data_IF_564588990188
#
_entry.id   IF_564588990188
#
_cell.length_a   1.000
_cell.length_b   1.000
_cell.length_c   1.000
_cell.angle_alpha   90.00
_cell.angle_beta   90.00
_cell.angle_gamma   90.00
#
_symmetry.space_group_name_H-M   'P 1'
#
loop_
_entity.id
_entity.type
_entity.pdbx_description
1 polymer ?
#
# COMPACT_ATOMS: atom_id res chain seq x y z
N UNK A 1 7.44 -0.30 -18.55
CA UNK A 1 6.85 -0.92 -17.19
C UNK A 1 5.50 0.24 -16.68
N UNK A 2 4.56 0.01 -17.03
CA UNK A 2 3.62 0.77 -15.97
C UNK A 2 3.96 0.43 -14.47
N UNK A 3 3.97 1.56 -13.52
CA UNK A 3 4.30 1.84 -11.94
C UNK A 3 3.11 1.27 -11.40
N UNK A 4 2.93 0.75 -10.31
CA UNK A 4 1.71 1.28 -8.95
C UNK A 4 3.07 1.35 -7.71
N UNK A 5 2.35 2.79 -7.35
CA UNK A 5 3.08 3.02 -5.94
C UNK A 5 2.42 2.23 -5.01
N UNK A 6 2.85 1.97 -3.89
CA UNK A 6 1.68 1.45 -2.72
C UNK A 6 2.95 2.68 -1.45
N UNK A 7 2.23 3.76 -0.92
CA UNK A 7 2.25 4.17 0.33
C UNK A 7 2.22 3.89 1.26
N UNK A 8 2.44 3.55 2.68
CA UNK A 8 2.05 3.34 3.47
C UNK A 8 2.23 3.84 4.44
N UNK A 9 1.83 3.81 5.43
CA UNK A 9 2.45 4.97 6.57
C UNK A 9 0.97 4.12 7.93
N UNK A 10 2.23 3.88 9.11
CA UNK A 10 1.07 3.42 10.35
C UNK A 10 0.39 4.30 11.39
N UNK A 11 -1.05 4.42 10.97
CA UNK A 11 -2.18 4.86 11.57
C UNK A 11 -2.11 4.89 13.31
N UNK A 12 -2.22 3.70 13.62
CA UNK A 12 -2.17 3.84 15.49
C UNK A 12 -1.43 2.67 15.67
N UNK A 13 -0.61 3.02 16.28
CA UNK A 13 0.52 1.87 16.74
C UNK A 13 -0.37 0.99 17.90
N UNK A 14 0.09 0.14 18.31
CA UNK A 14 -0.68 -0.68 19.05
C UNK A 14 0.26 -0.81 20.12
N UNK A 15 1.68 -0.70 19.96
CA UNK A 15 2.69 -0.10 21.18
C UNK A 15 3.50 0.74 20.44
N UNK A 16 3.76 1.29 21.47
CA UNK A 16 4.63 2.87 21.49
C UNK A 16 5.96 3.07 20.12
N UNK A 17 6.40 2.27 18.84
CA UNK A 17 7.13 2.91 18.25
C UNK A 17 6.27 2.75 16.75
N UNK A 18 6.66 4.38 16.47
CA UNK A 18 5.88 4.40 14.86
C UNK A 18 6.50 3.64 13.54
N UNK A 19 5.63 2.95 12.55
CA UNK A 19 6.62 2.26 11.81
C UNK A 19 6.89 3.30 11.05
N UNK A 20 7.82 3.79 10.40
CA UNK A 20 8.46 4.39 9.36
C UNK A 20 7.20 4.51 8.04
N UNK A 21 7.10 5.89 7.50
CA UNK A 21 6.65 5.58 6.06
C UNK A 21 7.22 4.65 4.96
N UNK A 22 6.49 4.16 4.50
CA UNK A 22 7.17 3.13 3.79
C UNK A 22 6.81 3.03 1.98
N UNK A 23 7.39 3.15 1.11
CA UNK A 23 6.91 3.33 -0.71
C UNK A 23 7.52 2.04 -1.28
N UNK A 24 6.54 1.57 -1.81
CA UNK A 24 6.67 -0.16 -2.53
C UNK A 24 6.26 0.34 -3.87
N UNK A 25 7.14 -0.09 -4.60
CA UNK A 25 7.07 -0.16 -5.90
C UNK A 25 6.47 -1.16 -6.47
N UNK A 26 5.46 -1.49 -7.44
CA UNK A 26 4.70 -2.73 -7.54
C UNK A 26 4.41 -2.46 -9.12
N UNK A 27 5.02 -4.19 -9.52
CA UNK A 27 4.41 -4.16 -10.69
C UNK A 27 2.97 -3.62 -11.64
N UNK A 28 2.42 -3.01 -12.47
CA UNK A 28 1.23 -2.94 -12.40
C UNK A 28 -0.20 -4.58 -12.64
N UNK A 29 -0.87 -4.59 -12.15
CA UNK A 29 -1.51 -5.64 -12.25
C UNK A 29 -2.33 -5.93 -13.43
N UNK A 30 -2.06 -7.29 -14.43
CA UNK A 30 -2.53 -7.80 -15.29
C UNK A 30 -3.36 -8.93 -15.68
N UNK A 31 -5.14 -8.11 -15.88
CA UNK A 31 -5.48 -6.85 -16.35
C UNK A 31 -5.61 -6.33 -15.46
N UNK A 32 -5.42 -5.02 -16.04
CA UNK A 32 -6.05 -3.64 -14.64
C UNK A 32 -7.23 -3.59 -14.36
N UNK A 33 -6.96 -3.74 -13.26
CA UNK A 33 -8.67 -3.69 -12.39
C UNK A 33 -9.27 -2.32 -13.07
N UNK A 34 -10.76 -2.75 -12.71
CA UNK A 34 -11.41 -1.48 -13.30
C UNK A 34 -12.12 -1.08 -12.26
N UNK A 35 -12.34 -1.54 -10.86
CA UNK A 35 -12.63 -1.31 -9.79
C UNK A 35 -12.24 -0.84 -8.98
N UNK A 36 -12.54 0.04 -7.60
CA UNK A 36 -11.55 0.47 -6.67
C UNK A 36 -11.61 -0.45 -5.60
N UNK A 37 -12.47 -0.88 -5.27
CA UNK A 37 -12.42 -2.52 -4.41
C UNK A 37 -11.43 -3.52 -4.72
N UNK A 38 -11.06 -4.01 -6.12
CA UNK A 38 -10.05 -4.54 -6.68
C UNK A 38 -9.18 -4.35 -6.65
N UNK A 39 -8.32 -3.02 -6.26
CA UNK A 39 -7.29 -2.14 -6.07
C UNK A 39 -7.17 -2.18 -4.83
N UNK A 40 -8.07 -2.20 -3.85
CA UNK A 40 -8.04 -2.50 -2.54
C UNK A 40 -7.53 -3.59 -1.77
N UNK A 41 -8.08 -4.45 -2.18
CA UNK A 41 -8.12 -6.41 -2.26
C UNK A 41 -6.20 -6.17 -2.74
N UNK A 42 -6.56 -5.69 -4.40
CA UNK A 42 -4.77 -5.66 -4.64
C UNK A 42 -3.70 -5.71 -3.68
N UNK A 43 -4.12 -4.42 -3.18
CA UNK A 43 -2.94 -3.66 -2.37
C UNK A 43 -3.10 -3.88 -0.96
N UNK A 44 -4.11 -4.65 -0.60
CA UNK A 44 -3.96 -5.39 0.96
C UNK A 44 -3.25 -6.70 0.79
N UNK A 45 -3.02 -7.48 0.09
CA UNK A 45 -2.45 -8.71 -0.42
C UNK A 45 -0.84 -8.31 -1.20
N UNK A 46 -0.38 -7.29 -1.49
CA UNK A 46 0.70 -7.00 -1.71
C UNK A 46 1.23 -6.66 -0.29
N UNK A 47 0.67 -5.74 0.49
CA UNK A 47 1.15 -5.02 1.78
C UNK A 47 1.18 -6.45 2.92
N UNK A 48 0.44 -7.22 2.88
CA UNK A 48 0.59 -8.50 3.63
C UNK A 48 1.87 -9.18 3.45
N UNK A 49 2.30 -9.58 2.02
CA UNK A 49 3.31 -9.88 1.90
C UNK A 49 4.63 -9.40 2.23
N UNK A 50 4.65 -7.99 1.89
CA UNK A 50 5.57 -7.19 2.48
C UNK A 50 5.76 -7.24 3.92
N UNK A 51 4.58 -6.73 4.27
CA UNK A 51 4.81 -6.79 6.06
C UNK A 51 4.92 -8.04 6.54
N UNK A 52 5.07 -9.21 6.13
CA UNK A 52 5.18 -10.65 6.74
C UNK A 52 6.74 -10.67 6.64
N UNK A 53 7.16 -10.19 4.89
CA UNK A 53 8.65 -10.24 4.99
C UNK A 53 9.46 -9.24 6.07
N UNK A 54 9.14 -8.36 6.08
CA UNK A 54 9.70 -7.15 7.05
C UNK A 54 9.15 -6.86 8.29
N UNK A 55 8.62 -7.93 9.17
CA UNK A 55 8.01 -8.82 10.21
C UNK A 55 7.66 -7.41 10.85
N UNK A 56 6.55 -6.46 10.30
CA UNK A 56 5.84 -5.29 10.36
C UNK A 56 4.82 -5.72 11.64
N UNK A 57 4.50 -4.15 12.44
CA UNK A 57 4.22 -4.80 14.14
C UNK A 57 2.83 -4.82 13.40
N UNK A 58 1.74 -5.47 14.03
CA UNK A 58 0.43 -5.64 13.90
C UNK A 58 -0.32 -4.47 14.44
N UNK A 59 -1.46 -3.62 13.62
CA UNK A 59 -1.63 -2.29 13.63
C UNK A 59 -2.63 -1.82 12.69
N UNK A 60 -3.25 -0.66 12.96
CA UNK A 60 -3.95 0.25 11.42
C UNK A 60 -2.66 0.76 10.83
N UNK A 61 -2.63 0.45 9.77
CA UNK A 61 -2.06 1.30 8.50
C UNK A 61 -2.77 1.93 7.57
N UNK A 62 -2.66 3.28 7.18
CA UNK A 62 -3.13 4.01 5.88
C UNK A 62 -2.04 3.48 5.00
N UNK A 63 -2.88 3.00 3.87
CA UNK A 63 -2.52 2.91 2.32
C UNK A 63 -2.95 3.81 1.37
N UNK A 64 -1.78 4.31 0.03
CA UNK A 64 -2.67 4.48 -1.03
C UNK A 64 -1.67 3.74 -2.21
N UNK A 65 -2.65 3.75 -2.96
CA UNK A 65 -2.22 3.11 -4.35
C UNK A 65 -2.29 4.07 -5.51
N UNK A 66 -0.91 4.36 -5.96
CA UNK A 66 -1.30 5.42 -7.19
C UNK A 66 -0.50 5.11 -8.17
N UNK A 67 -0.71 5.81 -9.44
CA UNK A 67 0.27 5.94 -10.40
C UNK A 67 0.87 7.14 -10.24
N UNK A 68 2.53 7.65 -10.45
CA UNK A 68 3.34 8.81 -10.39
C UNK A 68 3.84 9.22 -11.59
N UNK A 69 4.24 10.48 -11.90
CA UNK A 69 5.13 10.34 -12.95
C UNK A 69 6.43 10.11 -12.55
N UNK A 70 7.04 11.03 -13.67
CA UNK A 70 8.84 10.86 -13.46
C UNK A 70 9.39 11.67 -12.79
N UNK A 71 8.38 12.52 -11.96
CA UNK A 71 8.75 13.82 -10.73
C UNK A 71 8.45 13.31 -9.20
N UNK A 72 7.78 12.01 -9.34
CA UNK A 72 7.40 11.46 -8.29
C UNK A 72 6.00 11.95 -8.15
N UNK A 73 5.40 12.95 -8.91
CA UNK A 73 3.95 13.29 -8.65
C UNK A 73 2.70 12.66 -8.90
N UNK A 74 2.04 12.13 -7.90
CA UNK A 74 0.71 11.07 -8.09
C UNK A 74 -0.20 11.65 -9.49
N UNK A 75 -0.24 10.83 -10.15
CA UNK A 75 -1.08 10.83 -11.87
C UNK A 75 -2.61 10.60 -11.33
N UNK A 76 -2.44 9.74 -10.59
CA UNK A 76 -3.52 8.45 -10.65
C UNK A 76 -3.54 7.89 -9.66
N UNK A 77 -5.08 7.93 -8.51
CA UNK A 77 -5.22 7.13 -7.42
C UNK A 77 -5.90 6.24 -7.72
N UNK A 78 -5.78 5.23 -7.81
CA UNK A 78 -6.43 3.82 -8.03
C UNK A 78 -7.54 3.43 -6.59
N UNK A 79 -6.69 3.26 -5.41
CA UNK A 79 -7.46 3.26 -4.16
C UNK A 79 -6.70 3.76 -2.92
N UNK A 80 -7.10 4.31 -1.84
CA UNK A 80 -6.65 4.72 -0.89
C UNK A 80 -7.49 4.51 0.63
N UNK A 81 -7.16 3.78 1.06
CA UNK A 81 -8.07 3.49 2.56
C UNK A 81 -7.11 3.29 4.47
N UNK A 82 -7.81 2.29 5.28
CA UNK A 82 -7.24 2.21 6.13
C UNK A 82 -7.32 0.52 5.78
N UNK A 83 -5.84 -0.47 6.05
CA UNK A 83 -5.80 -1.96 6.52
C UNK A 83 -5.40 -2.03 7.66
N UNK A 84 -6.37 -3.00 8.59
CA UNK A 84 -5.72 -3.40 9.61
C UNK A 84 -4.89 -5.29 9.42
N UNK A 85 -3.72 -4.53 10.29
CA UNK A 85 -2.45 -5.93 9.85
C UNK A 85 -2.56 -6.73 11.06
N UNK A 86 -2.70 -7.85 10.86
CA UNK A 86 -2.45 -8.64 11.91
C UNK A 86 -1.63 -10.25 11.26
N UNK A 87 -0.17 -10.69 11.59
CA UNK A 87 0.51 -11.59 11.21
C UNK A 87 0.10 -12.87 11.44
#
# INVERSE_FOLDING_TARGET
MDVVWLDVQMWTPLRGHLHPFTDIECDVPDPLPAQTLVWEQWAHDHLAAVAVHDRWQPGRYHFTAERRDRAGHAVEVFARGYWDWTP
#
